data_IF_583155153497
#
_entry.id   IF_583155153497
#
_cell.length_a   1.000
_cell.length_b   1.000
_cell.length_c   1.000
_cell.angle_alpha   90.00
_cell.angle_beta   90.00
_cell.angle_gamma   90.00
#
_symmetry.space_group_name_H-M   'P 1'
#
loop_
_entity.id
_entity.type
_entity.pdbx_description
1 polymer ?
#
# COMPACT_ATOMS: atom_id res chain seq x y z
N UNK A 1 -44.87 -51.86 8.08
CA UNK A 1 -44.49 -52.18 10.34
C UNK A 1 -43.47 -50.96 10.75
N UNK A 2 -42.67 -50.30 9.71
CA UNK A 2 -41.40 -49.15 9.61
C UNK A 2 -41.83 -47.91 9.84
N UNK A 3 -43.08 -47.55 9.29
CA UNK A 3 -43.42 -46.13 9.68
C UNK A 3 -43.81 -45.51 10.90
N UNK A 4 -44.63 -46.16 12.10
CA UNK A 4 -44.62 -46.11 13.26
C UNK A 4 -43.28 -45.97 13.95
N UNK A 5 -42.70 -46.74 13.52
CA UNK A 5 -41.12 -47.05 14.51
C UNK A 5 -40.46 -45.68 13.92
N UNK A 6 -40.10 -45.14 12.31
CA UNK A 6 -39.36 -43.84 12.05
C UNK A 6 -39.92 -42.63 12.38
N UNK A 7 -41.66 -43.16 12.59
CA UNK A 7 -42.11 -41.66 13.49
C UNK A 7 -41.75 -41.37 14.74
N UNK A 8 -41.83 -42.78 15.79
CA UNK A 8 -41.05 -43.12 17.08
C UNK A 8 -40.08 -42.22 17.49
N UNK A 9 -38.94 -42.84 16.12
CA UNK A 9 -37.59 -42.47 16.49
C UNK A 9 -36.99 -40.49 16.15
N UNK A 10 -38.00 -39.97 15.31
CA UNK A 10 -38.07 -38.71 14.92
C UNK A 10 -38.30 -37.84 15.90
N UNK A 11 -39.36 -38.50 17.02
CA UNK A 11 -40.04 -37.55 17.80
C UNK A 11 -38.87 -37.98 19.21
N UNK A 12 -38.56 -38.84 19.31
CA UNK A 12 -37.01 -38.84 20.54
C UNK A 12 -36.34 -38.51 20.41
N UNK A 13 -35.53 -37.66 19.25
CA UNK A 13 -34.54 -37.15 18.78
C UNK A 13 -34.03 -35.66 19.52
N UNK A 14 -33.34 -35.86 20.39
CA UNK A 14 -33.00 -34.36 21.57
C UNK A 14 -33.24 -33.13 20.60
N UNK A 15 -34.40 -32.05 20.35
CA UNK A 15 -33.99 -30.86 20.21
C UNK A 15 -32.50 -30.04 20.15
N UNK A 16 -32.38 -29.58 18.78
CA UNK A 16 -30.95 -29.34 19.00
C UNK A 16 -31.05 -27.72 19.67
N UNK A 17 -30.60 -27.95 20.99
CA UNK A 17 -30.45 -26.61 21.83
C UNK A 17 -29.30 -26.06 21.45
N UNK A 18 -29.84 -24.54 21.30
CA UNK A 18 -28.86 -23.84 21.06
C UNK A 18 -27.79 -23.63 21.77
N UNK A 19 -25.90 -23.59 21.49
CA UNK A 19 -24.94 -24.36 22.62
C UNK A 19 -24.87 -22.22 22.73
N UNK A 20 -24.90 -22.37 23.90
CA UNK A 20 -24.81 -20.68 24.17
C UNK A 20 -23.25 -20.39 24.16
N UNK A 21 -22.08 -21.42 23.91
CA UNK A 21 -21.07 -21.04 23.61
C UNK A 21 -20.94 -20.44 21.63
N UNK A 22 -22.48 -20.29 20.77
CA UNK A 22 -21.75 -20.40 19.39
C UNK A 22 -21.30 -19.16 19.28
N UNK A 23 -20.14 -19.57 19.21
CA UNK A 23 -18.66 -17.75 19.10
C UNK A 23 -18.62 -17.39 17.37
N UNK A 24 -19.75 -17.67 16.38
CA UNK A 24 -19.83 -17.07 15.38
C UNK A 24 -19.68 -16.01 15.58
N UNK A 25 -18.31 -15.36 15.18
CA UNK A 25 -18.58 -13.38 15.14
C UNK A 25 -19.76 -12.72 14.34
N UNK A 26 -20.36 -13.48 13.77
CA UNK A 26 -21.98 -13.06 12.95
C UNK A 26 -21.98 -11.83 12.64
N UNK A 27 -22.52 -10.62 12.56
CA UNK A 27 -22.65 -9.47 11.74
C UNK A 27 -21.41 -8.55 12.29
N UNK A 28 -21.20 -8.78 13.27
CA UNK A 28 -20.22 -7.56 14.09
C UNK A 28 -18.72 -8.09 13.36
N UNK A 29 -18.40 -9.64 13.46
CA UNK A 29 -17.28 -9.81 12.69
C UNK A 29 -16.92 -9.25 11.04
N UNK A 30 -17.98 -9.83 10.33
CA UNK A 30 -18.06 -9.29 9.30
C UNK A 30 -18.23 -8.25 9.34
N UNK A 31 -18.73 -7.02 10.17
CA UNK A 31 -18.97 -5.51 9.45
C UNK A 31 -16.84 -5.05 9.95
N UNK A 32 -16.14 -6.07 10.86
CA UNK A 32 -15.07 -5.61 11.21
C UNK A 32 -14.19 -6.00 10.15
N UNK A 33 -14.08 -7.37 9.40
CA UNK A 33 -13.56 -8.39 8.31
C UNK A 33 -13.59 -6.79 6.87
N UNK A 34 -14.72 -6.31 7.02
CA UNK A 34 -14.65 -5.59 6.19
C UNK A 34 -14.18 -3.76 6.12
N UNK A 35 -14.49 -3.25 7.55
CA UNK A 35 -13.71 -2.57 7.75
C UNK A 35 -12.11 -2.61 7.16
N UNK A 36 -11.32 -3.27 7.92
CA UNK A 36 -9.98 -4.18 7.27
C UNK A 36 -9.78 -4.27 5.78
N UNK A 37 -10.86 -5.01 5.26
CA UNK A 37 -10.45 -4.78 3.93
C UNK A 37 -10.75 -3.53 2.82
N UNK A 38 -11.76 -2.84 3.19
CA UNK A 38 -11.55 -1.57 2.71
C UNK A 38 -10.33 -0.81 3.37
N UNK A 39 -10.13 -0.67 4.37
CA UNK A 39 -9.10 -0.24 4.69
C UNK A 39 -7.17 -0.24 4.06
N UNK A 40 -7.76 -1.68 3.87
CA UNK A 40 -6.44 -2.13 2.84
C UNK A 40 -6.22 -1.50 0.86
N UNK A 41 -7.62 -1.20 0.81
CA UNK A 41 -8.11 -0.63 -0.53
C UNK A 41 -7.75 0.85 -0.26
N UNK A 42 -8.32 1.31 0.60
CA UNK A 42 -7.26 2.88 0.73
C UNK A 42 -5.84 3.00 1.07
N UNK A 43 -5.34 1.79 1.35
CA UNK A 43 -3.94 2.05 1.60
C UNK A 43 -3.24 1.71 0.46
N UNK A 44 -3.57 0.66 -0.37
CA UNK A 44 -3.19 0.89 -1.97
C UNK A 44 -3.64 1.72 -2.75
N UNK A 45 -4.41 2.94 -2.54
CA UNK A 45 -4.64 3.93 -3.08
C UNK A 45 -3.90 5.15 -2.52
N UNK A 46 -4.16 5.01 -1.68
CA UNK A 46 -2.86 6.03 -1.25
C UNK A 46 -1.78 6.44 -1.35
N UNK A 47 -1.06 4.78 -1.35
CA UNK A 47 0.35 4.75 -1.82
C UNK A 47 0.38 4.83 -3.08
N UNK A 48 -0.33 4.38 -4.02
CA UNK A 48 -0.45 5.11 -5.66
C UNK A 48 -0.69 6.23 -5.85
N UNK A 49 -1.48 7.27 -5.10
CA UNK A 49 -1.29 8.33 -5.19
C UNK A 49 -0.15 8.92 -4.96
N UNK A 50 0.43 8.57 -3.76
CA UNK A 50 1.78 9.32 -3.40
C UNK A 50 3.01 8.75 -3.97
N UNK A 51 2.89 7.89 -4.70
CA UNK A 51 3.92 7.30 -5.97
C UNK A 51 3.96 8.63 -7.07
N UNK A 52 2.92 8.76 -7.21
CA UNK A 52 2.42 9.37 -8.51
C UNK A 52 2.82 10.87 -7.98
N UNK A 53 2.72 11.54 -7.05
CA UNK A 53 2.98 12.68 -6.40
C UNK A 53 4.33 12.79 -6.48
N UNK A 54 5.29 11.89 -6.01
CA UNK A 54 6.48 11.69 -5.83
C UNK A 54 7.16 11.46 -6.83
N UNK A 55 7.04 10.73 -7.81
CA UNK A 55 8.01 10.55 -9.25
C UNK A 55 7.81 11.77 -9.91
N UNK A 56 6.69 12.26 -10.15
CA UNK A 56 6.88 13.93 -10.69
C UNK A 56 8.22 15.20 -10.20
N UNK A 57 8.56 15.08 -9.22
CA UNK A 57 9.22 15.99 -8.25
C UNK A 57 10.68 15.66 -8.41
N UNK A 58 10.85 14.15 -8.48
CA UNK A 58 11.77 14.17 -8.67
C UNK A 58 13.03 14.03 -9.82
N UNK A 59 12.04 13.63 -10.52
CA UNK A 59 12.16 13.52 -12.71
C UNK A 59 12.48 14.75 -12.97
N UNK A 60 11.76 16.04 -12.07
CA UNK A 60 12.00 17.63 -12.58
C UNK A 60 13.34 17.90 -11.83
N UNK A 61 13.50 17.71 -10.89
CA UNK A 61 14.71 18.15 -9.81
C UNK A 61 16.11 17.11 -10.68
N UNK A 62 16.28 16.11 -10.86
CA UNK A 62 17.61 15.85 -11.44
C UNK A 62 17.26 16.10 -12.88
N UNK A 63 16.84 16.09 -13.85
CA UNK A 63 16.82 17.12 -14.96
C UNK A 63 17.76 18.93 -14.44
N UNK A 64 17.06 19.00 -14.01
CA UNK A 64 17.45 20.83 -13.38
C UNK A 64 19.00 20.41 -12.52
N UNK A 65 19.30 19.14 -11.85
CA UNK A 65 20.81 19.13 -11.48
C UNK A 65 21.56 18.71 -12.61
N UNK A 66 21.09 17.85 -13.52
CA UNK A 66 21.82 17.63 -14.45
C UNK A 66 22.15 18.68 -15.80
N UNK A 67 21.45 19.56 -16.19
CA UNK A 67 21.47 20.94 -16.81
C UNK A 67 22.47 21.76 -16.14
N UNK A 68 22.30 22.07 -14.27
CA UNK A 68 23.43 22.47 -13.81
C UNK A 68 24.53 21.69 -13.91
N UNK A 69 24.62 20.98 -13.22
CA UNK A 69 26.28 20.19 -13.06
C UNK A 69 26.78 20.35 -14.55
N UNK A 70 26.21 19.63 -15.89
CA UNK A 70 26.41 20.29 -17.35
C UNK A 70 27.06 21.57 -17.79
N UNK A 71 26.02 22.64 -17.19
CA UNK A 71 26.46 23.96 -17.35
C UNK A 71 27.84 24.36 -16.24
N UNK A 72 27.86 23.67 -15.03
CA UNK A 72 29.12 23.52 -14.38
C UNK A 72 30.53 23.52 -14.92
N UNK A 73 30.19 22.31 -15.49
CA UNK A 73 31.21 21.58 -16.53
C UNK A 73 32.07 22.10 -17.49
N UNK A 74 30.70 22.49 -18.21
CA UNK A 74 31.47 23.65 -19.44
C UNK A 74 31.91 25.14 -19.02
N UNK A 75 31.69 25.55 -17.77
CA UNK A 75 32.47 26.66 -17.57
C UNK A 75 33.65 26.35 -16.59
N UNK A 76 34.64 25.67 -17.75
CA UNK A 76 36.49 25.48 -17.23
C UNK A 76 36.76 27.21 -17.27
N UNK A 77 36.85 27.94 -15.87
CA UNK A 77 37.60 29.30 -16.07
C UNK A 77 38.88 29.35 -17.14
N UNK A 78 38.76 30.22 -18.16
CA UNK A 78 39.83 30.84 -18.91
C UNK A 78 40.41 31.45 -17.98
N UNK A 79 41.84 30.48 -17.15
CA UNK A 79 42.92 31.40 -16.16
C UNK A 79 43.47 31.96 -17.36
N UNK A 80 42.97 33.83 -17.01
CA UNK A 80 43.73 34.25 -18.30
C UNK A 80 45.35 33.73 -17.98
N UNK A 81 45.79 34.69 -19.28
CA UNK A 81 47.16 33.96 -19.76
C UNK A 81 47.97 34.25 -18.37
N UNK A 82 49.27 33.60 -17.67
CA UNK A 82 50.07 33.76 -16.95
C UNK A 82 50.77 34.95 -17.62
N UNK A 83 51.01 36.23 -17.00
CA UNK A 83 51.63 37.15 -16.80
C UNK A 83 53.28 37.43 -17.76
N UNK A 84 53.76 37.64 -18.55
CA UNK A 84 54.87 37.52 -19.19
C UNK A 84 56.07 37.55 -18.34
N UNK A 85 57.00 36.89 -18.06
CA UNK A 85 58.13 36.82 -16.32
C UNK A 85 58.82 38.13 -17.32
N UNK A 86 59.48 39.23 -16.29
CA UNK A 86 59.71 40.23 -16.69
C UNK A 86 61.31 39.85 -16.98
N UNK A 87 62.15 39.94 -18.00
CA UNK A 87 63.67 39.50 -18.42
C UNK A 87 64.14 40.52 -17.41
N UNK A 88 65.07 39.53 -16.42
CA UNK A 88 66.17 40.32 -15.62
C UNK A 88 67.20 39.83 -16.33
#
# INVERSE_FOLDING_TARGET
MNLLLRLNLLATMPTPVADDNYNSPGTIGFIITFAVAVGAVFLFFDMNRRIRKTKYRSEIREKLAEEDIASFSSEKPQRPEPPTKPQR
#
